data_IF_371303783753
#
_entry.id   IF_371303783753
#
_cell.length_a   1.000
_cell.length_b   1.000
_cell.length_c   1.000
_cell.angle_alpha   90.00
_cell.angle_beta   90.00
_cell.angle_gamma   90.00
#
_symmetry.space_group_name_H-M   'P 1'
#
loop_
_entity.id
_entity.type
_entity.pdbx_description
1 polymer ?
#
# COMPACT_ATOMS: atom_id res chain seq x y z
N UNK A 1 41.26 23.13 73.15
CA UNK A 1 40.03 23.26 73.46
C UNK A 1 38.68 23.61 72.97
N UNK A 2 37.81 23.40 72.78
CA UNK A 2 36.12 23.62 72.21
C UNK A 2 36.10 24.35 70.90
N UNK A 3 35.05 23.98 70.13
CA UNK A 3 34.07 22.92 70.26
C UNK A 3 34.15 22.67 68.34
N UNK A 4 33.68 21.40 68.19
CA UNK A 4 33.05 20.83 66.95
C UNK A 4 31.90 21.28 67.04
N UNK A 5 30.84 22.31 65.78
CA UNK A 5 29.24 21.91 65.46
C UNK A 5 28.83 22.08 63.62
N UNK A 6 27.82 22.07 63.21
CA UNK A 6 27.80 20.98 62.12
C UNK A 6 27.16 21.05 61.06
N UNK A 7 27.74 19.98 60.24
CA UNK A 7 26.75 19.91 58.95
C UNK A 7 25.26 20.85 58.30
N UNK A 8 25.44 21.47 57.36
CA UNK A 8 24.69 21.79 56.71
C UNK A 8 24.78 20.89 55.21
N UNK A 9 24.17 20.06 55.53
CA UNK A 9 23.42 19.21 54.04
C UNK A 9 22.19 19.92 53.61
N UNK A 10 22.73 20.77 52.29
CA UNK A 10 21.80 20.88 51.59
C UNK A 10 21.04 20.02 51.09
N UNK A 11 20.04 19.84 51.06
CA UNK A 11 19.29 18.90 50.27
C UNK A 11 18.66 19.53 48.92
N UNK A 12 19.65 19.58 47.95
CA UNK A 12 18.93 20.04 46.20
C UNK A 12 17.83 19.04 46.21
N UNK A 13 16.54 19.55 46.48
CA UNK A 13 15.91 18.87 45.67
C UNK A 13 16.26 19.24 44.43
N UNK A 14 16.59 18.46 43.42
CA UNK A 14 16.38 18.44 41.86
C UNK A 14 15.08 18.19 41.75
N UNK A 15 14.39 19.21 41.39
CA UNK A 15 13.00 19.15 40.24
C UNK A 15 13.11 18.91 39.26
N UNK A 16 13.64 17.37 39.08
CA UNK A 16 13.11 17.23 37.45
C UNK A 16 12.07 17.55 37.06
N UNK A 17 12.14 18.97 36.12
CA UNK A 17 11.18 19.43 35.55
C UNK A 17 11.36 18.48 34.36
N UNK A 18 10.80 17.09 33.89
CA UNK A 18 10.40 16.59 32.47
C UNK A 18 9.54 17.49 32.12
N UNK A 19 10.51 17.95 30.96
CA UNK A 19 9.61 19.02 29.69
C UNK A 19 9.12 18.00 29.29
N UNK A 20 8.57 17.46 29.10
CA UNK A 20 7.59 17.35 28.17
C UNK A 20 7.52 17.80 27.29
N UNK A 21 8.51 17.82 25.98
CA UNK A 21 8.55 18.44 24.82
C UNK A 21 7.06 18.13 24.16
N UNK A 22 6.57 19.48 24.22
CA UNK A 22 5.16 19.65 23.37
C UNK A 22 5.51 18.94 21.99
N UNK A 23 4.34 18.30 21.33
CA UNK A 23 4.64 17.33 19.95
C UNK A 23 4.35 18.56 19.07
N UNK A 24 5.38 18.84 18.08
CA UNK A 24 4.88 19.59 17.10
C UNK A 24 3.74 18.99 16.50
N UNK A 25 3.05 20.25 16.10
CA UNK A 25 1.62 19.98 15.33
C UNK A 25 2.08 19.35 13.98
N UNK A 26 1.68 18.01 13.41
CA UNK A 26 1.45 17.50 12.39
C UNK A 26 -0.15 17.22 12.29
N UNK A 27 -0.04 17.38 10.43
CA UNK A 27 -1.13 16.85 9.69
C UNK A 27 -1.32 15.27 9.64
N UNK A 28 -2.13 14.80 9.78
CA UNK A 28 -3.33 13.52 9.95
C UNK A 28 -4.19 13.09 9.24
N UNK A 29 -4.20 12.30 8.33
CA UNK A 29 -5.21 11.96 7.82
C UNK A 29 -6.21 10.49 8.27
N UNK A 30 -7.25 10.50 8.34
CA UNK A 30 -8.16 9.06 8.63
C UNK A 30 -8.97 8.78 7.63
N UNK A 31 -9.07 7.95 6.85
CA UNK A 31 -8.20 6.63 7.39
C UNK A 31 -6.72 7.31 7.12
N UNK A 32 -6.19 6.60 7.86
CA UNK A 32 -4.74 6.64 7.43
C UNK A 32 -3.67 6.26 6.25
N UNK A 33 -4.17 4.88 5.80
CA UNK A 33 -3.86 4.14 4.64
C UNK A 33 -4.11 4.93 3.35
N UNK A 34 -5.61 6.61 3.38
CA UNK A 34 -5.66 6.37 1.90
C UNK A 34 -6.78 5.63 0.86
N UNK A 35 -6.81 4.62 1.46
CA UNK A 35 -7.40 3.47 0.31
C UNK A 35 -8.79 3.49 0.70
N UNK A 36 -9.77 3.80 -0.41
CA UNK A 36 -11.56 3.71 -0.73
C UNK A 36 -11.28 2.98 -1.88
N UNK A 37 -12.51 2.65 -2.05
CA UNK A 37 -13.10 1.33 -2.84
C UNK A 37 -14.15 1.83 -3.61
N UNK A 38 -14.19 1.41 -5.15
CA UNK A 38 -15.45 1.57 -6.04
C UNK A 38 -16.72 0.98 -5.87
N UNK A 39 -17.56 1.87 -6.11
CA UNK A 39 -18.56 1.85 -5.57
C UNK A 39 -19.07 2.50 -4.04
N UNK A 40 -17.75 3.04 -3.15
CA UNK A 40 -17.98 3.80 -1.81
C UNK A 40 -18.15 5.15 -2.06
N UNK A 41 -18.81 5.79 -0.76
CA UNK A 41 -18.85 7.62 -0.69
C UNK A 41 -17.75 7.17 0.62
N UNK A 42 -16.90 6.64 0.87
CA UNK A 42 -16.06 7.07 1.74
C UNK A 42 -15.21 8.22 1.50
N UNK A 43 -14.76 8.65 2.78
CA UNK A 43 -14.79 10.24 2.45
C UNK A 43 -12.90 9.82 3.54
N UNK A 44 -11.78 10.51 3.30
CA UNK A 44 -10.33 10.74 3.72
C UNK A 44 -10.57 12.43 4.56
N UNK A 45 -10.62 12.00 5.69
CA UNK A 45 -10.38 13.57 6.60
C UNK A 45 -8.87 14.11 7.11
N UNK A 46 -8.32 15.17 6.42
CA UNK A 46 -7.65 15.80 6.80
C UNK A 46 -7.86 16.44 8.53
N UNK A 47 -6.54 16.50 9.34
CA UNK A 47 -7.09 17.15 10.42
C UNK A 47 -5.35 17.22 11.16
N UNK A 48 -5.33 18.07 11.98
CA UNK A 48 -3.87 18.69 12.86
C UNK A 48 -4.29 17.99 14.08
N UNK A 49 -3.39 17.23 14.35
CA UNK A 49 -2.65 16.76 15.45
C UNK A 49 -1.99 17.96 16.47
N UNK A 50 -2.72 18.41 17.34
CA UNK A 50 -1.29 18.80 18.40
C UNK A 50 -1.66 18.83 19.98
N UNK A 51 -0.64 18.83 20.33
CA UNK A 51 -0.60 18.70 22.21
C UNK A 51 0.01 19.43 22.74
N UNK A 52 -0.37 20.46 23.99
CA UNK A 52 -1.70 20.46 24.42
C UNK A 52 -2.94 21.43 23.57
N UNK A 53 -2.73 22.21 22.97
CA UNK A 53 -3.62 22.90 21.99
C UNK A 53 -3.51 23.09 20.73
N UNK A 54 -4.65 22.50 19.82
CA UNK A 54 -5.09 22.64 18.56
C UNK A 54 -4.87 24.28 18.07
N UNK A 55 -3.86 25.18 17.29
CA UNK A 55 -3.99 26.02 17.11
C UNK A 55 -5.50 26.31 15.83
N UNK A 56 -5.87 27.76 15.76
CA UNK A 56 -6.84 28.35 15.10
C UNK A 56 -6.06 28.34 13.65
N UNK A 57 -7.14 27.85 12.84
CA UNK A 57 -6.36 27.66 11.20
C UNK A 57 -7.65 27.19 10.34
N UNK A 58 -7.37 27.30 8.90
CA UNK A 58 -7.85 26.64 8.08
C UNK A 58 -7.35 25.86 7.13
N UNK A 59 -7.64 24.85 6.39
CA UNK A 59 -7.49 23.84 6.04
C UNK A 59 -7.40 23.89 3.85
N UNK A 60 -6.24 23.96 3.51
CA UNK A 60 -6.51 23.74 2.39
C UNK A 60 -5.97 22.18 1.66
N UNK A 61 -6.73 21.61 0.37
CA UNK A 61 -6.61 20.68 -0.31
C UNK A 61 -5.93 20.85 -1.21
N UNK A 62 -5.06 20.27 -1.76
CA UNK A 62 -4.46 20.59 -3.46
C UNK A 62 -4.15 19.02 -4.02
N UNK A 63 -4.89 18.42 -5.01
CA UNK A 63 -4.65 17.32 -5.90
C UNK A 63 -3.20 17.72 -6.57
N UNK A 64 -2.27 17.39 -6.13
CA UNK A 64 -0.78 17.48 -7.20
C UNK A 64 -1.21 16.81 -8.48
N UNK A 65 -2.25 15.68 -9.26
CA UNK A 65 -2.32 15.07 -10.26
C UNK A 65 -3.65 16.19 -10.95
N UNK A 66 -4.25 16.24 -10.44
CA UNK A 66 -5.28 16.94 -10.74
C UNK A 66 -6.10 16.20 -11.31
N UNK A 67 -6.60 15.08 -10.86
CA UNK A 67 -7.51 13.81 -10.92
C UNK A 67 -8.63 14.30 -10.66
N UNK A 68 -9.56 15.20 -11.25
CA UNK A 68 -11.14 15.74 -11.40
C UNK A 68 -12.16 14.21 -11.07
N UNK A 69 -11.50 13.36 -11.72
CA UNK A 69 -12.51 12.16 -12.51
C UNK A 69 -12.22 11.27 -11.18
N UNK A 70 -11.49 11.45 -10.24
CA UNK A 70 -10.80 10.41 -9.30
C UNK A 70 -11.50 10.55 -8.24
N UNK A 71 -11.22 11.72 -7.62
CA UNK A 71 -11.67 12.55 -6.65
C UNK A 71 -11.99 13.83 -6.32
N UNK A 72 -12.73 14.14 -5.40
CA UNK A 72 -13.00 15.98 -5.16
C UNK A 72 -12.85 16.06 -3.86
N UNK A 73 -11.70 17.60 -3.43
CA UNK A 73 -11.77 18.37 -2.46
C UNK A 73 -12.60 18.77 -1.79
N UNK A 74 -13.04 18.57 -0.68
CA UNK A 74 -13.70 19.61 -0.01
C UNK A 74 -13.09 20.29 1.10
N UNK A 75 -12.95 21.93 0.73
CA UNK A 75 -11.89 22.24 1.84
C UNK A 75 -12.21 23.09 3.04
N UNK A 76 -13.92 23.12 2.70
CA UNK A 76 -14.96 24.17 3.96
C UNK A 76 -14.50 22.49 4.85
N UNK A 77 -14.45 21.42 5.14
CA UNK A 77 -14.21 20.11 6.06
C UNK A 77 -13.47 19.78 5.97
N UNK A 78 -12.50 20.37 4.83
CA UNK A 78 -11.02 19.28 5.21
C UNK A 78 -11.02 17.97 4.54
N UNK A 79 -12.15 17.38 3.85
CA UNK A 79 -12.35 16.05 2.99
C UNK A 79 -11.78 16.03 2.14
N UNK A 80 -11.27 14.81 1.29
CA UNK A 80 -11.14 14.00 0.19
C UNK A 80 -12.31 12.87 0.29
N UNK A 81 -13.01 13.39 -1.05
CA UNK A 81 -14.75 12.63 -1.29
C UNK A 81 -14.61 11.84 -2.70
N UNK A 82 -15.44 10.79 -3.02
CA UNK A 82 -15.28 10.38 -4.19
C UNK A 82 -16.21 12.05 -5.45
N UNK A 83 -16.14 12.06 -7.10
CA UNK A 83 -16.55 13.17 -7.25
C UNK A 83 -17.88 13.36 -7.23
N UNK A 84 -18.17 14.41 -7.40
CA UNK A 84 -19.83 15.19 -6.67
C UNK A 84 -21.09 14.23 -7.51
N UNK A 85 -20.43 13.91 -8.61
CA UNK A 85 -22.03 12.86 -9.07
C UNK A 85 -21.16 11.56 -9.77
N UNK A 86 -21.29 10.26 -9.50
CA UNK A 86 -22.58 9.81 -8.54
C UNK A 86 -22.88 9.96 -7.12
N UNK A 87 -21.34 10.24 -6.75
CA UNK A 87 -21.05 10.45 -5.26
C UNK A 87 -20.46 8.98 -4.59
N UNK A 88 -20.41 8.76 -5.50
CA UNK A 88 -19.38 7.44 -5.01
C UNK A 88 -17.92 7.04 -6.14
N UNK A 89 -17.14 6.35 -5.66
CA UNK A 89 -16.11 6.08 -6.64
C UNK A 89 -16.42 5.85 -7.65
N UNK A 90 -15.93 5.33 -8.86
CA UNK A 90 -16.48 4.94 -10.17
C UNK A 90 -15.19 4.18 -10.70
N UNK A 91 -13.76 5.41 -10.67
CA UNK A 91 -12.93 4.89 -11.11
C UNK A 91 -11.83 4.24 -10.29
N UNK A 92 -10.71 3.32 -10.90
CA UNK A 92 -9.61 3.10 -10.13
C UNK A 92 -8.58 3.67 -10.46
N UNK A 93 -7.88 4.15 -9.76
CA UNK A 93 -6.88 5.18 -9.94
C UNK A 93 -6.04 5.11 -8.46
N UNK A 94 -5.07 6.42 -8.24
CA UNK A 94 -3.96 6.88 -7.18
C UNK A 94 -3.87 8.26 -7.72
N UNK A 95 -4.24 8.80 -6.55
CA UNK A 95 -3.61 10.20 -6.55
C UNK A 95 -2.61 11.07 -5.41
N UNK A 96 -2.02 12.01 -5.22
CA UNK A 96 -1.14 12.55 -3.99
C UNK A 96 -2.24 14.10 -3.75
N UNK A 97 -2.76 13.35 -2.86
CA UNK A 97 -3.31 15.00 -2.02
C UNK A 97 -2.36 15.53 -0.87
N UNK A 98 -1.96 16.53 -0.97
CA UNK A 98 -1.69 17.73 -0.11
C UNK A 98 -2.31 18.05 0.52
N UNK A 99 -2.14 17.91 1.49
CA UNK A 99 -3.06 19.08 3.22
C UNK A 99 -2.41 19.84 3.77
N UNK A 100 -2.81 21.44 3.64
CA UNK A 100 -2.03 22.69 3.97
C UNK A 100 -2.95 23.02 5.57
N UNK A 101 -2.44 23.35 6.73
CA UNK A 101 -2.91 23.82 7.74
C UNK A 101 -2.43 25.27 7.37
N UNK A 102 -3.10 26.49 7.39
CA UNK A 102 -2.50 27.86 7.97
C UNK A 102 -2.91 28.37 9.13
N UNK A 103 -2.14 28.82 9.80
CA UNK A 103 -2.86 28.76 11.28
C UNK A 103 -2.78 30.74 11.26
N UNK A 104 -3.63 31.23 11.96
CA UNK A 104 -4.30 32.18 11.82
C UNK A 104 -3.70 33.53 12.41
N UNK A 105 -2.95 32.71 13.24
CA UNK A 105 -1.99 33.89 14.22
C UNK A 105 -0.85 34.62 13.38
N UNK A 106 -0.09 33.49 12.83
CA UNK A 106 1.44 33.63 12.42
C UNK A 106 0.98 33.54 11.07
N UNK A 107 0.32 32.82 10.34
CA UNK A 107 0.22 32.39 8.66
C UNK A 107 1.22 31.01 8.62
N UNK A 108 1.88 30.89 9.63
CA UNK A 108 2.99 29.49 9.28
C UNK A 108 2.10 28.38 8.89
N UNK A 109 2.24 27.51 8.50
CA UNK A 109 2.04 26.30 7.64
C UNK A 109 2.50 25.04 8.18
N UNK A 110 1.49 23.85 8.41
CA UNK A 110 1.67 22.52 8.59
C UNK A 110 1.25 21.96 7.62
N UNK A 111 1.86 21.10 7.25
CA UNK A 111 2.01 20.02 5.55
C UNK A 111 1.93 18.83 5.79
N UNK A 112 0.63 18.08 5.63
CA UNK A 112 0.94 16.63 5.14
C UNK A 112 0.36 16.33 3.82
N UNK A 113 0.88 14.92 3.65
CA UNK A 113 0.77 14.25 2.15
C UNK A 113 0.13 12.97 2.30
N UNK A 114 -1.07 12.53 1.38
CA UNK A 114 -1.63 10.98 1.85
C UNK A 114 -1.80 10.70 0.26
N UNK A 115 -1.23 9.33 -0.37
CA UNK A 115 -1.38 8.50 -1.72
C UNK A 115 -3.26 8.41 -1.03
N UNK A 116 -3.64 8.85 -1.84
CA UNK A 116 -5.35 8.35 -2.32
C UNK A 116 -5.25 6.80 -3.13
N UNK A 117 -5.77 5.68 -2.69
CA UNK A 117 -5.70 5.08 -4.04
C UNK A 117 -7.72 4.59 -3.73
N UNK A 118 -7.81 4.75 -5.03
CA UNK A 118 -9.12 3.73 -5.18
C UNK A 118 -9.12 2.29 -6.03
N UNK A 119 -9.55 1.44 -5.14
CA UNK A 119 -9.35 0.36 -5.24
C UNK A 119 -10.68 -0.35 -5.92
N UNK A 120 -10.28 -1.43 -6.58
CA UNK A 120 -11.97 -2.07 -7.23
C UNK A 120 -12.66 -2.66 -6.10
N UNK A 121 -14.05 -2.87 -6.36
CA UNK A 121 -14.73 -3.52 -5.44
C UNK A 121 -14.74 -4.41 -4.56
N UNK A 122 -13.81 -5.44 -5.62
CA UNK A 122 -13.16 -6.54 -5.46
C UNK A 122 -12.03 -6.83 -6.26
N UNK A 123 -11.13 -7.36 -5.00
CA UNK A 123 -9.42 -7.25 -6.18
C UNK A 123 -9.27 -8.95 -6.43
N UNK A 124 -8.90 -8.96 -7.43
CA UNK A 124 -9.21 -10.39 -7.94
C UNK A 124 -7.41 -9.87 -8.57
N UNK A 125 -6.62 -11.43 -8.14
CA UNK A 125 -5.39 -11.54 -8.92
C UNK A 125 -5.31 -12.93 -10.10
N UNK A 126 -3.77 -12.52 -10.78
CA UNK A 126 -4.12 -13.43 -11.91
C UNK A 126 -2.11 -13.56 -11.59
N UNK A 127 -2.11 -14.83 -12.16
CA UNK A 127 -0.60 -15.34 -12.84
C UNK A 127 -0.36 -14.91 -14.39
N UNK A 128 -1.27 -15.03 -15.14
CA UNK A 128 -1.25 -15.06 -16.31
C UNK A 128 -1.94 -14.10 -17.40
N UNK A 129 -3.30 -13.28 -16.50
CA UNK A 129 -3.82 -12.41 -17.45
C UNK A 129 -5.54 -12.72 -17.61
N UNK A 130 -5.37 -14.02 -16.97
CA UNK A 130 -7.00 -14.87 -17.24
C UNK A 130 -7.55 -14.55 -15.91
N UNK A 131 -8.91 -15.34 -15.41
CA UNK A 131 -9.60 -15.44 -14.76
C UNK A 131 -8.91 -16.11 -13.52
N UNK A 132 -9.26 -15.96 -12.07
CA UNK A 132 -8.28 -16.28 -11.24
C UNK A 132 -8.76 -18.03 -11.18
N UNK A 133 -8.00 -19.08 -11.95
CA UNK A 133 -7.90 -20.31 -12.49
C UNK A 133 -6.65 -20.66 -12.06
N UNK A 134 -6.02 -21.56 -11.55
CA UNK A 134 -4.23 -21.89 -11.36
C UNK A 134 -3.93 -22.09 -13.26
N UNK A 135 -3.06 -21.75 -13.28
CA UNK A 135 -2.17 -21.66 -14.85
C UNK A 135 -1.78 -23.26 -14.69
N UNK A 136 -1.91 -23.29 -16.16
CA UNK A 136 -1.23 -24.85 -16.61
C UNK A 136 -0.13 -24.78 -17.56
N UNK A 137 0.78 -25.02 -17.27
CA UNK A 137 2.23 -24.91 -18.15
C UNK A 137 2.35 -26.27 -18.57
N UNK A 138 2.98 -26.64 -19.91
CA UNK A 138 3.64 -27.36 -20.46
C UNK A 138 5.30 -27.81 -20.02
N UNK A 139 5.96 -29.09 -20.15
CA UNK A 139 7.22 -29.07 -19.95
C UNK A 139 7.75 -28.45 -21.39
N UNK A 140 8.81 -27.75 -21.31
CA UNK A 140 9.59 -27.15 -21.93
C UNK A 140 8.80 -25.34 -22.25
N UNK A 141 7.54 -25.53 -22.03
CA UNK A 141 7.19 -24.05 -22.03
C UNK A 141 8.45 -22.72 -21.34
N UNK A 142 8.66 -21.38 -21.99
CA UNK A 142 9.49 -20.65 -21.50
C UNK A 142 8.67 -19.44 -21.26
N UNK A 143 7.58 -19.58 -20.72
CA UNK A 143 6.56 -18.67 -20.91
C UNK A 143 6.53 -18.18 -19.19
N UNK A 144 6.88 -16.64 -18.99
CA UNK A 144 6.83 -15.80 -17.68
C UNK A 144 5.36 -15.49 -17.16
N UNK A 145 5.27 -16.22 -15.80
CA UNK A 145 3.90 -16.16 -15.98
C UNK A 145 4.51 -14.21 -14.54
N UNK A 146 3.27 -13.63 -14.29
CA UNK A 146 3.65 -12.45 -13.63
C UNK A 146 2.47 -12.23 -12.42
N UNK A 147 2.29 -11.71 -11.06
CA UNK A 147 1.57 -11.22 -10.15
C UNK A 147 1.29 -10.16 -11.00
N UNK A 148 -0.13 -10.25 -11.08
CA UNK A 148 -1.15 -9.07 -11.68
C UNK A 148 -2.28 -8.81 -10.76
N UNK A 149 -3.12 -7.50 -11.34
CA UNK A 149 -4.58 -7.80 -10.79
C UNK A 149 -5.22 -7.83 -12.06
N UNK A 150 -6.65 -8.21 -11.84
CA UNK A 150 -7.62 -7.91 -13.00
C UNK A 150 -8.74 -7.12 -12.44
N UNK A 151 -9.12 -6.19 -13.80
CA UNK A 151 -8.77 -6.61 -14.76
C UNK A 151 -7.07 -5.82 -15.13
N UNK A 152 -6.36 -6.92 -16.35
CA UNK A 152 -4.84 -6.33 -16.65
C UNK A 152 -4.89 -4.47 -16.38
N UNK A 153 -3.62 -4.27 -16.06
CA UNK A 153 -3.38 -2.28 -15.77
C UNK A 153 -4.36 -2.26 -14.80
N UNK A 154 -4.94 -3.03 -13.57
CA UNK A 154 -5.23 -2.50 -12.92
C UNK A 154 -4.37 -1.60 -11.30
N UNK A 155 -3.06 -2.97 -11.15
CA UNK A 155 -2.30 -2.29 -10.92
C UNK A 155 -1.13 -1.30 -10.68
N UNK A 156 -1.27 -1.16 -12.12
CA UNK A 156 -0.52 0.24 -12.67
C UNK A 156 -1.38 1.46 -12.65
N UNK A 157 -2.20 1.76 -12.29
CA UNK A 157 -3.35 2.82 -12.22
C UNK A 157 -3.41 2.97 -9.99
N UNK A 158 -2.65 1.82 -9.40
CA UNK A 158 -2.75 2.18 -8.05
C UNK A 158 -1.00 2.39 -7.58
N UNK A 159 -0.25 2.77 -8.70
CA UNK A 159 0.78 3.08 -8.21
C UNK A 159 1.68 2.30 -6.13
N UNK A 160 1.41 0.70 -6.79
CA UNK A 160 2.23 -0.30 -5.46
C UNK A 160 2.90 -0.92 -6.16
N UNK A 161 3.53 -1.95 -5.78
CA UNK A 161 4.64 -3.02 -5.81
C UNK A 161 4.45 -4.64 -5.45
N UNK A 162 4.76 -4.98 -6.78
CA UNK A 162 4.54 -6.41 -6.58
C UNK A 162 5.80 -7.17 -5.81
N UNK A 163 5.36 -8.06 -4.72
CA UNK A 163 6.15 -9.37 -4.01
C UNK A 163 5.77 -10.30 -4.87
N UNK A 164 6.77 -11.72 -5.08
CA UNK A 164 6.44 -13.05 -4.61
C UNK A 164 7.22 -13.66 -4.24
N UNK A 165 6.64 -14.84 -3.56
CA UNK A 165 7.21 -15.71 -2.74
C UNK A 165 6.71 -17.63 -3.43
N UNK A 166 7.84 -18.01 -3.88
CA UNK A 166 7.78 -19.82 -3.96
C UNK A 166 7.73 -20.49 -2.77
N UNK A 167 6.81 -21.68 -2.56
CA UNK A 167 6.95 -22.58 -1.54
C UNK A 167 8.24 -23.75 -1.86
N UNK A 168 8.50 -24.34 -1.21
CA UNK A 168 9.80 -25.36 -0.96
C UNK A 168 9.54 -25.94 -2.82
N UNK A 169 8.61 -26.71 -3.55
CA UNK A 169 8.75 -27.38 -4.35
C UNK A 169 8.86 -26.42 -5.93
N UNK A 170 8.74 -24.75 -5.51
CA UNK A 170 8.49 -24.19 -6.77
C UNK A 170 10.02 -23.61 -6.33
N UNK A 171 11.00 -23.46 -5.51
CA UNK A 171 11.92 -23.10 -5.69
C UNK A 171 12.84 -23.75 -6.24
N UNK A 172 12.86 -25.46 -6.60
CA UNK A 172 12.93 -26.35 -7.82
C UNK A 172 12.89 -26.30 -9.14
N UNK A 173 11.97 -25.64 -9.26
CA UNK A 173 11.14 -25.24 -10.79
C UNK A 173 11.45 -23.89 -11.63
N UNK A 174 11.02 -23.05 -10.51
CA UNK A 174 11.03 -21.74 -10.55
C UNK A 174 11.51 -20.23 -10.25
N UNK A 175 11.71 -19.43 -10.53
CA UNK A 175 12.17 -18.43 -9.85
C UNK A 175 11.56 -17.22 -10.05
N UNK A 176 11.67 -16.29 -9.01
CA UNK A 176 10.79 -15.12 -8.61
C UNK A 176 11.49 -14.07 -8.95
N UNK A 177 11.89 -13.23 -10.25
CA UNK A 177 12.22 -11.79 -10.12
C UNK A 177 11.40 -10.59 -10.33
N UNK A 178 12.00 -9.79 -9.01
CA UNK A 178 11.13 -8.18 -8.41
C UNK A 178 11.48 -7.66 -9.54
N UNK A 179 11.41 -6.86 -10.47
CA UNK A 179 11.96 -5.70 -10.64
C UNK A 179 10.66 -4.74 -11.74
N UNK A 180 10.71 -3.23 -11.37
CA UNK A 180 10.14 -2.20 -11.67
C UNK A 180 8.55 -2.26 -11.48
N UNK A 181 8.64 -2.85 -10.23
CA UNK A 181 7.21 -2.69 -9.72
C UNK A 181 6.45 -4.17 -9.86
N UNK A 182 7.28 -5.18 -10.44
CA UNK A 182 6.33 -5.93 -11.21
C UNK A 182 7.31 -7.48 -10.51
N UNK A 183 6.41 -8.28 -10.55
CA UNK A 183 7.00 -9.93 -9.77
C UNK A 183 6.89 -10.81 -10.96
N UNK A 184 7.49 -11.19 -11.35
CA UNK A 184 7.58 -12.56 -12.43
C UNK A 184 8.06 -14.12 -11.96
N UNK A 185 7.83 -14.83 -12.73
CA UNK A 185 7.93 -16.44 -12.28
C UNK A 185 8.48 -16.84 -13.48
N UNK A 186 9.85 -17.60 -13.48
CA UNK A 186 10.50 -17.93 -14.70
C UNK A 186 10.66 -19.01 -14.19
N UNK A 187 11.02 -20.23 -15.36
CA UNK A 187 11.45 -21.46 -15.20
C UNK A 187 13.13 -20.90 -14.27
N UNK A 188 13.57 -21.66 -14.01
CA UNK A 188 15.07 -21.65 -13.25
C UNK A 188 16.03 -21.86 -14.78
N UNK A 189 15.55 -22.66 -15.05
CA UNK A 189 16.61 -23.38 -16.79
C UNK A 189 16.51 -22.35 -17.53
N UNK A 190 17.38 -21.85 -18.52
CA UNK A 190 17.13 -21.24 -19.90
C UNK A 190 16.61 -21.74 -20.87
N UNK A 191 16.39 -23.44 -20.75
CA UNK A 191 15.89 -24.00 -21.71
C UNK A 191 13.94 -24.17 -21.40
N UNK A 192 13.59 -23.43 -20.09
CA UNK A 192 12.32 -23.97 -19.99
C UNK A 192 11.96 -24.21 -18.81
N UNK A 193 10.56 -24.60 -18.59
CA UNK A 193 10.60 -25.73 -17.57
C UNK A 193 10.55 -27.46 -17.89
N UNK A 194 11.62 -27.78 -17.67
CA UNK A 194 12.10 -29.49 -18.08
C UNK A 194 11.16 -30.47 -17.81
N UNK A 195 11.33 -30.55 -16.20
CA UNK A 195 10.22 -31.38 -15.52
C UNK A 195 8.77 -30.95 -15.37
N UNK A 196 8.00 -31.73 -15.08
CA UNK A 196 6.56 -31.98 -14.35
C UNK A 196 7.04 -31.36 -13.04
N UNK A 197 6.14 -30.35 -12.71
CA UNK A 197 6.04 -30.04 -10.78
C UNK A 197 5.05 -29.42 -10.59
N UNK A 198 4.68 -29.07 -9.73
CA UNK A 198 3.31 -28.25 -9.34
C UNK A 198 4.09 -27.54 -8.23
N UNK A 199 3.22 -26.27 -7.58
CA UNK A 199 3.86 -25.58 -6.98
C UNK A 199 2.97 -24.55 -6.09
N UNK A 200 2.89 -23.36 -5.40
CA UNK A 200 2.51 -22.50 -4.91
C UNK A 200 2.99 -20.88 -5.28
N UNK A 201 2.63 -20.11 -6.17
CA UNK A 201 3.27 -18.31 -5.84
C UNK A 201 2.25 -17.90 -5.00
N UNK A 202 2.85 -17.48 -3.97
CA UNK A 202 2.02 -15.88 -2.93
C UNK A 202 2.51 -15.13 -3.41
N UNK A 203 1.72 -14.02 -4.19
CA UNK A 203 2.14 -12.68 -4.59
C UNK A 203 0.98 -11.72 -3.67
N UNK A 204 1.94 -10.58 -3.17
CA UNK A 204 1.70 -9.72 -2.65
C UNK A 204 2.01 -8.44 -3.01
N UNK A 205 0.68 -7.35 -3.51
CA UNK A 205 0.77 -6.14 -3.53
C UNK A 205 0.63 -5.03 -2.94
N UNK A 206 1.83 -4.23 -2.62
CA UNK A 206 1.87 -3.56 -1.60
C UNK A 206 2.04 -2.20 -1.75
N UNK A 207 1.56 -1.15 -1.20
CA UNK A 207 1.67 0.78 -1.18
C UNK A 207 2.93 0.74 -1.66
N UNK A 208 3.84 1.65 -2.43
CA UNK A 208 5.20 1.74 -2.36
C UNK A 208 5.39 2.83 -0.89
N UNK A 209 6.14 2.12 0.12
CA UNK A 209 5.86 2.57 1.35
C UNK A 209 5.54 1.53 2.46
N UNK A 210 5.30 0.38 2.20
CA UNK A 210 5.17 -0.79 2.51
C UNK A 210 3.61 -1.95 3.03
N UNK A 211 2.68 -0.51 3.23
CA UNK A 211 1.18 -1.37 3.08
C UNK A 211 0.68 -2.42 2.39
N UNK A 212 0.77 -3.78 2.95
CA UNK A 212 -0.08 -4.94 1.98
C UNK A 212 -1.43 -4.22 1.50
N UNK A 213 -1.68 -4.11 0.31
CA UNK A 213 -3.28 -3.96 -0.41
C UNK A 213 -3.92 -5.07 -0.46
N UNK A 214 -3.30 -5.99 -1.15
CA UNK A 214 -3.69 -7.44 -1.52
C UNK A 214 -2.66 -8.49 -1.42
N UNK A 215 -3.00 -9.70 -1.74
CA UNK A 215 -2.32 -11.03 -1.68
C UNK A 215 -3.51 -11.79 -1.89
N UNK A 216 -2.72 -12.50 -2.84
CA UNK A 216 -3.12 -13.81 -3.41
C UNK A 216 -2.03 -15.48 -3.53
N UNK A 217 -2.46 -16.07 -3.22
CA UNK A 217 -1.97 -17.97 -3.67
C UNK A 217 -2.61 -18.45 -4.72
N UNK A 218 -1.75 -18.79 -5.78
CA UNK A 218 -1.98 -19.49 -6.97
C UNK A 218 -1.19 -20.78 -6.66
N UNK A 219 -1.70 -21.80 -7.83
CA UNK A 219 -1.36 -23.20 -7.64
C UNK A 219 -0.61 -23.22 -9.16
N UNK A 220 0.15 -23.20 -9.72
CA UNK A 220 0.95 -23.59 -11.00
C UNK A 220 1.04 -25.08 -10.89
N UNK A 221 0.71 -25.61 -12.33
CA UNK A 221 1.36 -27.24 -12.90
C UNK A 221 1.60 -26.60 -14.02
N UNK A 222 3.21 -27.62 -13.91
CA UNK A 222 3.76 -28.09 -14.84
C UNK A 222 3.60 -29.15 -15.70
N UNK A 223 3.30 -29.74 -16.89
CA UNK A 223 1.97 -31.05 -17.00
C UNK A 223 2.88 -31.64 -18.27
N UNK A 224 3.52 -32.85 -18.47
CA UNK A 224 3.51 -33.22 -19.61
C UNK A 224 3.02 -33.46 -20.36
N UNK A 225 3.17 -33.05 -21.87
CA UNK A 225 1.86 -32.61 -22.94
C UNK A 225 1.47 -34.43 -23.50
N UNK A 226 2.07 -35.43 -22.65
CA UNK A 226 1.85 -37.06 -23.12
C UNK A 226 0.62 -37.27 -23.09
N UNK A 227 -0.31 -36.80 -22.82
CA UNK A 227 -1.75 -37.33 -23.10
C UNK A 227 -3.13 -37.11 -24.05
N UNK A 228 -2.36 -37.43 -25.17
CA UNK A 228 -3.32 -37.68 -26.26
C UNK A 228 -3.09 -39.11 -26.78
N UNK A 229 -3.79 -40.02 -26.09
CA UNK A 229 -3.93 -41.36 -26.85
C UNK A 229 -4.40 -42.42 -25.70
N UNK A 230 -5.83 -42.45 -25.21
CA UNK A 230 -6.87 -43.64 -25.41
C UNK A 230 -8.11 -43.52 -25.91
N UNK A 231 -7.97 -43.95 -26.96
CA UNK A 231 -9.33 -44.35 -27.68
C UNK A 231 -9.69 -45.21 -27.08
N UNK A 232 -10.98 -45.49 -26.91
CA UNK A 232 -11.43 -46.73 -26.83
C UNK A 232 -12.23 -47.72 -27.69
N UNK A 233 -11.19 -48.81 -27.86
CA UNK A 233 -11.74 -49.63 -29.12
C UNK A 233 -13.18 -50.04 -28.71
#
# INVERSE_FOLDING_TARGET
MTKSDPSKVVLICLVYILHSEAAEPSVVFEPANGMVHVGTAETITCSLQADPSKPEGTFGLVDLKTTTDLISLDNDTAKIKPPADPGTYTNVGSTTVQCIFTKTDDQSKVEGSITVRVLPAKLEGTLDGGASVNPVLQVGDTKELQCDLLPPGTADKLAGEWGATLDEAGQNCAAVAVAEQKAKIKPIKAEGYTEPCSFNVTCAFSATGGDQMYAFTQRVDVVDGCFSGLEPS
#
